data_IF_167086435802
#
_entry.id   IF_167086435802
#
_cell.length_a   1.000
_cell.length_b   1.000
_cell.length_c   1.000
_cell.angle_alpha   90.00
_cell.angle_beta   90.00
_cell.angle_gamma   90.00
#
_symmetry.space_group_name_H-M   'P 1'
#
loop_
_entity.id
_entity.type
_entity.pdbx_description
1 polymer ?
#
# COMPACT_ATOMS: atom_id res chain seq x y z
N UNK A 1 -2.18 24.86 14.15
CA UNK A 1 -0.64 23.15 14.03
C UNK A 1 -1.96 22.02 14.79
N UNK A 2 -2.83 21.88 13.03
CA UNK A 2 -3.08 20.64 13.45
C UNK A 2 -1.89 19.58 13.35
N UNK A 3 -1.72 18.30 14.39
CA UNK A 3 -0.51 17.51 14.35
C UNK A 3 -1.48 16.76 13.23
N UNK A 4 -1.28 16.53 11.75
CA UNK A 4 -1.28 15.91 10.78
C UNK A 4 -1.00 14.53 11.20
N UNK A 5 -1.78 13.83 11.68
CA UNK A 5 -1.66 12.43 11.87
C UNK A 5 -1.97 12.12 10.13
N UNK A 6 -0.75 11.47 9.72
CA UNK A 6 -0.68 11.21 8.31
C UNK A 6 -1.95 10.44 7.89
N UNK A 7 -3.01 10.91 6.98
CA UNK A 7 -4.57 10.12 7.01
C UNK A 7 -3.98 8.77 6.87
N UNK A 8 -4.61 7.88 7.13
CA UNK A 8 -4.21 6.29 6.62
C UNK A 8 -4.73 5.82 5.33
N UNK A 9 -4.17 5.59 4.69
CA UNK A 9 -4.83 5.37 3.34
C UNK A 9 -4.75 3.78 3.17
N UNK A 10 -5.74 3.37 2.73
CA UNK A 10 -5.83 1.63 2.26
C UNK A 10 -4.65 1.59 0.68
N UNK A 11 -3.79 0.86 0.71
CA UNK A 11 -2.76 0.29 0.17
C UNK A 11 -2.77 -1.45 -0.24
N UNK A 12 -3.02 -1.69 -1.77
CA UNK A 12 -2.92 -2.86 -2.61
C UNK A 12 -1.44 -2.93 -2.93
N UNK A 13 -0.50 -3.52 -2.25
CA UNK A 13 0.76 -3.90 -2.86
C UNK A 13 1.28 -5.16 -3.39
N UNK A 14 1.83 -4.82 -4.46
CA UNK A 14 2.17 -6.10 -5.89
C UNK A 14 3.27 -6.54 -5.84
N UNK A 15 3.90 -7.58 -6.01
CA UNK A 15 4.90 -7.87 -6.32
C UNK A 15 5.42 -7.73 -8.76
N UNK A 16 6.36 -6.92 -8.21
CA UNK A 16 6.77 -6.15 -9.79
C UNK A 16 6.88 -7.15 -10.85
N UNK A 17 7.15 -8.38 -10.19
CA UNK A 17 7.77 -9.82 -11.10
C UNK A 17 6.67 -10.26 -11.49
N UNK A 18 5.91 -10.91 -10.40
CA UNK A 18 4.32 -11.43 -10.86
C UNK A 18 3.39 -11.21 -11.08
N UNK A 19 3.61 -9.43 -10.63
CA UNK A 19 2.02 -8.72 -11.17
C UNK A 19 1.20 -9.02 -10.29
N UNK A 20 1.11 -9.76 -9.45
CA UNK A 20 0.62 -10.19 -8.41
C UNK A 20 0.51 -9.50 -7.05
N UNK A 21 -1.02 -9.34 -6.68
CA UNK A 21 -1.26 -8.68 -5.08
C UNK A 21 -0.76 -9.61 -4.12
N UNK A 22 0.50 -8.90 -3.08
CA UNK A 22 0.79 -9.72 -1.88
C UNK A 22 0.34 -8.97 -0.76
N UNK A 23 -0.04 -7.89 -0.68
CA UNK A 23 -0.55 -7.42 0.73
C UNK A 23 -1.89 -6.18 0.03
N UNK A 24 -2.49 -6.62 0.81
CA UNK A 24 -3.30 -5.30 1.36
C UNK A 24 -3.84 -4.37 2.98
N UNK A 25 -3.95 -3.51 2.85
CA UNK A 25 -4.09 -2.50 4.11
C UNK A 25 -4.09 -1.24 4.23
N UNK A 26 -4.37 -0.47 5.52
CA UNK A 26 -4.48 0.39 5.61
C UNK A 26 -2.34 1.14 6.16
N UNK A 27 -2.46 1.91 5.92
CA UNK A 27 -0.99 2.62 6.01
C UNK A 27 -0.79 4.38 5.92
N UNK A 28 0.26 4.64 6.76
CA UNK A 28 0.37 6.15 6.48
C UNK A 28 0.83 6.93 5.07
N UNK A 29 1.63 5.98 4.42
CA UNK A 29 2.66 5.96 2.79
C UNK A 29 2.56 4.74 2.32
N UNK A 30 2.97 4.93 0.83
CA UNK A 30 3.16 3.87 -0.01
C UNK A 30 4.45 3.38 0.18
N UNK A 31 5.35 3.85 0.89
CA UNK A 31 6.69 3.41 1.46
C UNK A 31 6.60 2.60 2.72
N UNK A 32 5.81 2.80 3.41
CA UNK A 32 5.35 2.19 5.12
C UNK A 32 4.67 1.00 3.96
N UNK A 33 3.56 1.26 3.30
CA UNK A 33 3.01 -0.13 2.93
C UNK A 33 4.02 -1.14 2.08
N UNK A 34 5.22 -1.01 1.55
CA UNK A 34 6.38 -1.55 0.53
C UNK A 34 7.06 -2.09 1.50
N UNK A 35 7.78 -1.24 2.63
CA UNK A 35 8.23 -1.66 3.99
C UNK A 35 7.50 -3.28 4.53
N UNK A 36 6.35 -2.83 5.37
CA UNK A 36 5.69 -3.97 5.58
C UNK A 36 5.16 -4.99 5.29
N UNK A 37 5.55 -5.04 3.39
CA UNK A 37 4.93 -5.98 2.30
C UNK A 37 6.41 -6.80 2.31
N UNK A 38 7.61 -6.11 2.40
CA UNK A 38 8.61 -6.68 2.36
C UNK A 38 8.99 -7.70 3.85
N UNK A 39 8.75 -6.85 4.95
CA UNK A 39 8.53 -7.65 5.76
C UNK A 39 7.95 -8.99 5.96
N UNK A 40 6.94 -9.04 5.73
CA UNK A 40 5.69 -10.05 5.24
C UNK A 40 6.27 -10.99 4.33
N UNK A 41 6.97 -10.65 3.28
CA UNK A 41 6.75 -11.54 2.41
C UNK A 41 8.16 -12.08 1.94
N UNK A 42 9.24 -11.69 2.48
CA UNK A 42 10.47 -11.27 1.90
C UNK A 42 10.54 -10.33 0.67
N UNK A 43 10.08 -10.05 0.10
CA UNK A 43 10.41 -9.43 -0.99
C UNK A 43 11.26 -8.42 -0.95
N UNK A 44 12.64 -7.61 -1.22
CA UNK A 44 12.97 -6.46 -1.46
C UNK A 44 11.60 -5.35 -1.68
N UNK A 45 11.70 -4.48 -0.41
CA UNK A 45 10.92 -3.36 -1.29
C UNK A 45 10.65 -2.44 -2.72
N UNK A 46 11.61 -2.39 -3.11
CA UNK A 46 12.36 -1.88 -4.39
C UNK A 46 11.69 -2.51 -5.93
N UNK A 47 11.28 -3.98 -5.49
CA UNK A 47 10.73 -4.62 -6.57
C UNK A 47 9.49 -4.85 -5.72
N UNK A 48 8.63 -4.19 -5.16
CA UNK A 48 7.16 -3.88 -4.47
C UNK A 48 6.55 -2.55 -5.05
N UNK A 49 5.70 -2.50 -5.77
CA UNK A 49 4.50 -1.58 -6.24
C UNK A 49 3.15 -1.31 -5.22
N UNK A 50 3.25 0.09 -4.72
CA UNK A 50 2.29 0.45 -3.72
C UNK A 50 1.15 1.42 -4.14
N UNK A 51 -0.22 1.02 -4.60
CA UNK A 51 -0.85 1.44 -4.94
C UNK A 51 -1.93 1.92 -3.92
N UNK A 52 -2.38 3.11 -3.89
CA UNK A 52 -2.71 4.11 -3.22
C UNK A 52 -4.57 3.69 -3.62
N UNK A 53 -5.72 3.12 -3.08
CA UNK A 53 -6.57 2.72 -3.42
C UNK A 53 -7.43 3.53 -2.49
N UNK A 54 -8.75 4.65 -3.11
CA UNK A 54 -9.84 4.96 -2.49
C UNK A 54 -10.97 3.98 -2.79
N UNK A 55 -11.21 3.42 -1.80
CA UNK A 55 -12.78 2.64 -1.59
C UNK A 55 -14.00 3.60 -1.74
N UNK A 56 -14.21 4.58 -1.19
CA UNK A 56 -14.90 5.23 -1.20
C UNK A 56 -15.72 5.83 -2.78
N UNK A 57 -14.41 6.07 -3.54
CA UNK A 57 -15.06 6.44 -4.70
C UNK A 57 -15.24 5.01 -5.91
N UNK A 58 -15.00 4.44 -5.54
CA UNK A 58 -15.15 3.00 -6.47
C UNK A 58 -17.00 3.17 -6.41
N UNK A 59 -17.78 3.73 -5.62
CA UNK A 59 -19.26 3.22 -5.83
C UNK A 59 -19.82 4.66 -6.71
N UNK A 60 -19.32 4.42 -8.02
CA UNK A 60 -20.34 4.98 -9.04
C UNK A 60 -21.22 4.19 -10.05
N UNK A 61 -22.50 4.36 -9.77
CA UNK A 61 -23.37 3.86 -10.66
C UNK A 61 -23.30 4.23 -11.96
#
# INVERSE_FOLDING_TARGET
MESEFEKMKTFIVYDLDSKMPVAVGEQVSAETARYCASVATGIFEANLLAEEIDLEKQITY
#
